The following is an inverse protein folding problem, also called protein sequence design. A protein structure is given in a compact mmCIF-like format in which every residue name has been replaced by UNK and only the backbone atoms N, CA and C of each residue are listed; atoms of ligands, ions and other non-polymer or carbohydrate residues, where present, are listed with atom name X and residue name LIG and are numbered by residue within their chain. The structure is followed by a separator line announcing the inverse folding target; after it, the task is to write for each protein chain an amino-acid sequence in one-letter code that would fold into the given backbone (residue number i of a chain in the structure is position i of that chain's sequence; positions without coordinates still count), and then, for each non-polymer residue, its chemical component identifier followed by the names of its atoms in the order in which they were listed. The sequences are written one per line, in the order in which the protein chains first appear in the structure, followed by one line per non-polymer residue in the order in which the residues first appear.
data_IF_865894194366
#
_entry.id   IF_865894194366
#
_cell.length_a   1.000
_cell.length_b   1.000
_cell.length_c   1.000
_cell.angle_alpha   90.00
_cell.angle_beta   90.00
_cell.angle_gamma   90.00
#
_symmetry.space_group_name_H-M   'P 1'
#
loop_
_entity.id
_entity.type
_entity.pdbx_description
1 polymer ?
#
# COMPACT_ATOMS: atom_id res chain seq x y z
N UNK A 1 6.27 2.65 -10.23
CA UNK A 1 5.53 1.73 -11.19
C UNK A 1 5.00 2.78 -12.21
N UNK A 2 5.35 3.58 -12.59
CA UNK A 2 4.69 4.58 -13.63
C UNK A 2 6.37 5.43 -14.86
N UNK A 3 7.21 3.99 -15.11
CA UNK A 3 8.26 4.50 -15.19
C UNK A 3 8.63 3.44 -16.86
N UNK A 4 7.82 2.82 -16.74
CA UNK A 4 7.99 1.29 -17.86
C UNK A 4 6.74 0.47 -17.96
N UNK A 5 5.67 0.92 -17.41
CA UNK A 5 4.09 0.57 -17.78
C UNK A 5 4.09 -1.06 -17.37
N UNK A 6 5.03 -1.23 -16.37
CA UNK A 6 4.80 -2.97 -16.24
C UNK A 6 3.96 -2.56 -15.15
N UNK A 7 3.04 -3.74 -15.32
CA UNK A 7 1.75 -4.25 -14.42
C UNK A 7 2.06 -4.82 -13.25
N UNK A 8 2.96 -6.00 -13.74
CA UNK A 8 3.46 -7.11 -12.52
C UNK A 8 4.82 -6.50 -11.74
N UNK A 9 4.74 -5.32 -12.22
CA UNK A 9 6.05 -4.73 -11.08
C UNK A 9 5.65 -4.98 -9.36
N UNK A 10 6.28 -5.27 -9.11
CA UNK A 10 6.56 -5.00 -7.48
C UNK A 10 7.47 -4.43 -6.67
N UNK A 11 7.14 -3.74 -5.70
CA UNK A 11 8.19 -2.97 -4.65
C UNK A 11 8.39 -3.39 -3.54
N UNK A 12 9.33 -5.21 -3.24
CA UNK A 12 8.96 -5.36 -1.56
C UNK A 12 9.73 -4.96 -0.72
N UNK A 13 11.03 -4.35 -1.42
CA UNK A 13 11.73 -3.66 -0.21
C UNK A 13 10.52 -1.83 0.12
N UNK A 14 9.56 -1.66 -0.36
CA UNK A 14 9.05 -0.47 -0.14
C UNK A 14 8.81 -0.75 1.48
N UNK A 15 8.94 0.68 2.07
CA UNK A 15 8.59 0.43 3.21
C UNK A 15 7.00 0.63 3.99
N UNK A 16 6.25 1.40 2.81
CA UNK A 16 5.01 1.16 2.98
C UNK A 16 4.41 0.10 2.49
N UNK A 17 4.45 -0.75 1.64
CA UNK A 17 4.50 -1.91 1.23
C UNK A 17 4.14 -2.91 2.36
N UNK A 18 5.43 -2.79 3.07
CA UNK A 18 5.98 -3.94 4.10
C UNK A 18 5.22 -3.62 5.33
N UNK A 19 4.96 -2.02 5.90
CA UNK A 19 4.31 -1.65 6.66
C UNK A 19 2.99 -1.97 6.69
N UNK A 20 2.22 -1.88 5.15
CA UNK A 20 0.79 -2.25 4.80
C UNK A 20 0.43 -3.75 5.48
N UNK A 21 1.60 -4.55 4.47
CA UNK A 21 1.33 -6.09 4.92
C UNK A 21 1.73 -6.63 6.46
N UNK A 22 2.01 -6.01 7.23
CA UNK A 22 2.28 -5.91 8.84
C UNK A 22 1.04 -5.31 9.32
N UNK A 23 0.44 -4.72 8.91
CA UNK A 23 -0.86 -4.35 9.34
C UNK A 23 -1.72 -5.05 8.73
N UNK A 24 -1.97 -6.01 7.61
CA UNK A 24 -2.89 -6.57 7.38
C UNK A 24 -2.22 -8.18 7.52
N UNK A 25 -1.59 -8.28 8.64
CA UNK A 25 -1.08 -9.42 9.22
C UNK A 25 -0.35 -10.56 8.17
N UNK A 26 0.61 -9.81 7.05
CA UNK A 26 0.59 -10.72 5.73
C UNK A 26 2.81 -10.56 6.87
N UNK A 27 3.30 -11.55 7.09
CA UNK A 27 4.67 -11.69 7.12
C UNK A 27 6.00 -10.66 5.99
N UNK A 28 6.42 -9.86 6.43
CA UNK A 28 6.98 -9.26 5.70
C UNK A 28 8.19 -10.07 4.68
N UNK A 29 8.85 -10.96 5.20
CA UNK A 29 9.53 -11.89 4.78
C UNK A 29 9.01 -12.88 3.73
N UNK A 30 7.51 -13.30 4.02
CA UNK A 30 6.95 -13.79 2.74
C UNK A 30 6.22 -13.01 1.99
N UNK A 31 6.40 -11.98 1.56
CA UNK A 31 5.48 -10.60 1.08
C UNK A 31 5.79 -10.94 -0.80
N UNK A 32 7.32 -11.30 -0.71
CA UNK A 32 7.35 -11.35 -2.46
C UNK A 32 6.96 -12.83 -2.68
N UNK A 33 6.74 -14.07 -2.07
CA UNK A 33 6.08 -15.53 -2.48
C UNK A 33 4.41 -14.62 -2.82
N UNK A 34 3.77 -14.38 -1.59
CA UNK A 34 2.53 -14.02 -1.33
C UNK A 34 2.23 -12.98 -2.60
N UNK A 35 2.96 -12.30 -3.08
CA UNK A 35 2.77 -11.30 -4.02
C UNK A 35 2.41 -12.11 -5.70
N UNK A 36 3.18 -13.03 -5.95
CA UNK A 36 2.84 -14.24 -6.77
C UNK A 36 1.43 -14.31 -6.92
N UNK A 37 0.47 -14.36 -6.14
CA UNK A 37 -1.23 -14.52 -6.19
C UNK A 37 -1.94 -12.94 -7.13
N UNK A 38 -1.22 -12.02 -7.25
CA UNK A 38 -1.45 -10.76 -7.58
C UNK A 38 -0.94 -10.63 -8.88
N UNK A 39 0.29 -11.81 -9.58
CA UNK A 39 0.17 -11.62 -11.13
C UNK A 39 -1.24 -12.15 -11.98
N UNK A 40 -0.93 -10.87 -13.46
CA UNK A 40 -0.36 -10.49 -13.61
C UNK A 40 0.26 -8.55 -13.14
N UNK A 41 -0.74 -8.40 -12.16
CA UNK A 41 -1.25 -6.81 -11.96
C UNK A 41 -0.33 -6.75 -10.36
N UNK A 42 0.46 -6.88 -10.02
CA UNK A 42 1.30 -6.30 -8.75
C UNK A 42 1.48 -5.17 -8.35
N UNK A 43 1.35 -4.45 -9.26
CA UNK A 43 1.82 -3.04 -9.17
C UNK A 43 0.21 -2.75 -8.72
N UNK A 44 -0.51 -2.90 -9.43
CA UNK A 44 -1.89 -2.58 -8.65
C UNK A 44 -1.89 -2.82 -7.01
N UNK A 45 -2.06 -4.24 -7.10
CA UNK A 45 -2.12 -4.33 -5.18
C UNK A 45 -0.90 -3.79 -4.68
N UNK A 46 0.35 -3.43 -4.71
CA UNK A 46 1.03 -2.31 -4.15
C UNK A 46 0.59 -0.69 -4.02
N UNK A 47 -0.24 -0.75 -4.94
CA UNK A 47 -1.22 0.42 -4.99
C UNK A 47 -2.29 0.42 -3.65
N UNK A 48 -3.01 -0.58 -3.90
CA UNK A 48 -4.31 -0.55 -2.87
C UNK A 48 -3.54 -0.85 -1.57
N UNK A 49 -1.76 -1.85 -1.06
CA UNK A 49 -1.57 -1.57 -0.03
C UNK A 49 -1.35 -0.55 0.46
N UNK A 50 -0.85 0.48 -0.14
CA UNK A 50 -0.45 1.90 -0.14
C UNK A 50 -1.51 2.78 0.58
N UNK A 51 -2.22 2.57 0.53
CA UNK A 51 -3.84 3.30 0.78
C UNK A 51 -4.89 2.44 2.11
N UNK A 52 -4.19 1.13 2.40
CA UNK A 52 -4.35 0.52 3.79
C UNK A 52 -3.45 0.87 5.03
N UNK A 53 -2.51 1.97 5.12
CA UNK A 53 -1.83 2.86 5.82
C UNK A 53 -2.80 4.19 5.93
N UNK A 54 -2.57 4.16 7.61
CA UNK A 54 -3.19 5.36 7.77
C UNK A 54 -2.58 6.66 7.76
N UNK A 55 -2.68 7.25 6.61
CA UNK A 55 -1.41 8.14 6.27
C UNK A 55 -2.30 9.62 6.55
N UNK A 56 -1.20 10.94 6.98
CA UNK A 56 -1.87 11.95 6.86
C UNK A 56 -2.63 12.62 5.34
N UNK A 57 -2.57 12.38 4.63
CA UNK A 57 -2.87 12.36 3.13
C UNK A 57 -4.15 11.97 2.73
N UNK A 58 -4.39 10.79 3.14
CA UNK A 58 -5.61 10.11 3.68
C UNK A 58 -6.71 10.80 4.05
N UNK A 59 -6.82 11.67 4.65
CA UNK A 59 -7.26 12.41 6.08
C UNK A 59 -7.35 14.20 5.70
N UNK A 60 -7.06 14.49 4.64
CA UNK A 60 -6.82 15.34 3.56
C UNK A 60 -8.02 15.81 2.71
N UNK A 61 -8.88 16.85 2.98
CA UNK A 61 -8.84 17.95 3.76
C UNK A 61 -9.09 17.92 5.26
N UNK A 62 -8.06 18.20 6.06
CA UNK A 62 -8.62 17.94 7.37
C UNK A 62 -10.08 18.83 7.83
N UNK A 63 -10.72 17.23 8.33
CA UNK A 63 -11.69 18.05 8.79
C UNK A 63 -12.03 18.41 10.15
N UNK A 64 -11.67 19.83 10.47
CA UNK A 64 -12.25 20.89 11.18
C UNK A 64 -13.10 19.87 11.93
N UNK A 65 -12.82 19.34 13.62
CA UNK A 65 -13.63 19.27 14.32
C UNK A 65 -14.39 20.37 14.89
N UNK A 66 -15.58 21.23 14.37
CA UNK A 66 -16.03 22.39 14.52
C UNK A 66 -16.74 21.64 15.95
N UNK A 67 -16.25 21.76 17.49
CA UNK A 67 -16.37 22.10 18.30
C UNK A 67 -17.59 23.47 18.70
N UNK A 68 -18.38 23.15 18.75
CA UNK A 68 -19.82 24.23 18.50
C UNK A 68 -19.74 24.20 20.56
N UNK A 69 -19.16 24.80 21.20
CA UNK A 69 -19.41 25.49 22.34
C UNK A 69 -20.81 26.08 22.49
#
# INVERSE_FOLDING_TARGET
MRGLGDPDAFPATDLGVRAAAEHLGLAPDGLVEHSTRWRPWRAYAAQHLWTTLDHAVNRWPPHDRQEKS
#
